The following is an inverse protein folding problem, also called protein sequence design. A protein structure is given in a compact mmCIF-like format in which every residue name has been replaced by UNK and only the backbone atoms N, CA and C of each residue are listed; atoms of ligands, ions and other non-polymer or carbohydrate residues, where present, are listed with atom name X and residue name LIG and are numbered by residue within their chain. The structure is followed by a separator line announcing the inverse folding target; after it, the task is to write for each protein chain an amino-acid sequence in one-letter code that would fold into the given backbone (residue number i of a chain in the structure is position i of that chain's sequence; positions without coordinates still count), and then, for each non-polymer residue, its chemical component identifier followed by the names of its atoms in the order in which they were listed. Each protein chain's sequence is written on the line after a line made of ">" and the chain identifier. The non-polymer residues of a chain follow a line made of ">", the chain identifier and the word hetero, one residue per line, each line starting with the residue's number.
data_IF_433955414343
#
_entry.id   IF_433955414343
#
_cell.length_a   1.000
_cell.length_b   1.000
_cell.length_c   1.000
_cell.angle_alpha   90.00
_cell.angle_beta   90.00
_cell.angle_gamma   90.00
#
_symmetry.space_group_name_H-M   'P 1'
#
loop_
_entity.id
_entity.type
_entity.pdbx_description
1 polymer ?
#
# COMPACT_ATOMS: atom_id res chain seq x y z
N UNK A 1 -6.98 -12.18 -12.51
CA UNK A 1 -6.97 -10.33 -12.77
C UNK A 1 -5.68 -9.80 -12.48
N UNK A 2 -5.34 -8.26 -11.71
CA UNK A 2 -4.37 -8.08 -11.30
C UNK A 2 -4.52 -7.49 -9.90
N UNK A 3 -3.66 -7.90 -8.99
CA UNK A 3 -3.28 -7.62 -8.08
C UNK A 3 -1.62 -6.63 -8.00
N UNK A 4 -1.71 -5.57 -7.14
CA UNK A 4 -1.21 -4.64 -7.17
C UNK A 4 -0.92 -4.01 -5.58
N UNK A 5 0.21 -4.16 -5.24
CA UNK A 5 0.83 -4.13 -3.52
C UNK A 5 1.26 -2.27 -3.90
N UNK A 6 1.05 -1.41 -3.33
CA UNK A 6 1.83 -0.59 -2.82
C UNK A 6 2.38 -0.67 -1.60
N UNK A 7 4.12 -0.30 -1.01
CA UNK A 7 4.74 -0.08 -0.14
C UNK A 7 4.66 1.39 0.37
N UNK A 8 4.89 1.78 1.21
CA UNK A 8 5.13 3.10 1.47
C UNK A 8 6.60 2.97 2.12
N UNK A 9 7.54 3.27 1.69
CA UNK A 9 8.59 4.06 1.98
C UNK A 9 9.14 5.06 2.88
N UNK A 10 7.88 5.92 3.02
CA UNK A 10 8.51 7.48 3.65
C UNK A 10 9.00 6.79 5.03
N UNK A 11 9.56 7.94 5.66
CA UNK A 11 9.87 7.40 7.07
C UNK A 11 8.89 8.15 8.28
N UNK A 12 7.70 8.17 8.11
CA UNK A 12 6.58 7.61 8.64
C UNK A 12 6.36 6.82 9.07
N UNK A 13 6.24 5.62 7.78
CA UNK A 13 5.57 4.47 7.67
C UNK A 13 6.52 3.00 8.32
N UNK A 14 5.75 2.76 8.86
CA UNK A 14 6.04 1.57 10.10
C UNK A 14 7.02 0.47 9.63
N UNK A 15 6.28 0.15 8.26
CA UNK A 15 6.13 -1.00 7.36
C UNK A 15 7.97 -1.28 7.39
N UNK A 16 8.38 -0.25 7.13
CA UNK A 16 10.25 -0.23 6.53
C UNK A 16 11.02 0.31 7.65
N UNK A 17 10.21 0.16 9.17
CA UNK A 17 11.36 0.65 10.20
C UNK A 17 11.01 -0.23 11.09
N UNK A 18 10.16 -0.99 11.38
CA UNK A 18 9.60 -1.76 12.32
C UNK A 18 9.68 -3.25 11.91
N UNK A 19 10.57 -4.28 12.41
CA UNK A 19 10.32 -5.71 12.57
C UNK A 19 9.10 -6.51 12.44
N UNK A 20 8.82 -5.86 13.30
CA UNK A 20 7.25 -6.76 13.99
C UNK A 20 6.20 -6.91 13.17
N UNK A 21 5.91 -5.39 12.31
CA UNK A 21 5.32 -4.64 11.49
C UNK A 21 5.36 -5.41 9.88
N UNK A 22 6.66 -5.07 9.50
CA UNK A 22 7.28 -5.90 8.91
C UNK A 22 7.05 -7.25 8.83
N UNK A 23 7.00 -8.06 9.40
CA UNK A 23 6.68 -9.46 9.59
C UNK A 23 5.09 -9.85 9.46
N UNK A 24 4.15 -8.93 10.19
CA UNK A 24 2.95 -8.95 9.91
C UNK A 24 2.47 -8.99 8.74
N UNK A 25 2.94 -7.49 7.84
CA UNK A 25 2.54 -7.45 6.60
C UNK A 25 3.44 -8.42 5.86
N UNK A 26 4.08 -9.28 5.78
CA UNK A 26 5.08 -10.23 5.10
C UNK A 26 4.18 -11.32 5.18
N UNK A 27 3.61 -12.16 6.40
CA UNK A 27 2.95 -12.87 6.61
C UNK A 27 1.55 -12.90 5.77
N UNK A 28 0.57 -12.21 5.84
CA UNK A 28 -0.27 -11.57 5.01
C UNK A 28 -0.43 -11.48 4.23
N UNK A 29 0.68 -10.87 3.28
CA UNK A 29 1.29 -10.96 1.64
C UNK A 29 1.06 -12.28 1.27
N UNK A 30 2.02 -13.03 1.54
CA UNK A 30 2.33 -14.56 2.04
C UNK A 30 1.11 -14.97 1.55
N UNK A 31 0.08 -14.76 2.45
CA UNK A 31 -1.83 -15.77 2.73
C UNK A 31 -1.93 -15.19 1.32
N UNK A 32 -2.00 -13.87 0.39
CA UNK A 32 -2.54 -13.33 -0.08
C UNK A 32 -2.49 -13.85 -1.63
N UNK A 33 -1.20 -13.86 -1.71
CA UNK A 33 -0.40 -14.24 -2.67
C UNK A 33 -0.50 -15.76 -3.24
N UNK A 34 -0.56 -16.61 -2.18
CA UNK A 34 -0.90 -17.76 -2.39
C UNK A 34 -2.31 -18.12 -2.66
N UNK A 35 -3.24 -17.25 -2.92
CA UNK A 35 -4.93 -17.24 -3.06
C UNK A 35 -4.91 -16.87 -4.35
N UNK A 36 -3.49 -16.45 -5.17
CA UNK A 36 -4.63 -16.07 -6.41
C UNK A 36 -4.13 -17.09 -7.26
N UNK A 37 -4.87 -16.54 -8.43
CA UNK A 37 -5.03 -18.13 -9.29
C UNK A 37 -3.92 -18.08 -11.02
N UNK A 38 -3.43 -19.00 -11.70
CA UNK A 38 -2.90 -18.86 -12.44
C UNK A 38 -3.49 -18.11 -13.04
N UNK A 39 -2.43 -17.24 -13.96
CA UNK A 39 -3.01 -16.39 -14.93
C UNK A 39 -2.77 -14.95 -14.60
N UNK A 40 -2.76 -15.00 -13.10
CA UNK A 40 -2.96 -13.63 -12.00
C UNK A 40 -1.69 -13.29 -12.68
N UNK A 41 -1.71 -11.49 -12.88
CA UNK A 41 -0.80 -10.76 -12.78
C UNK A 41 -0.42 -9.71 -11.44
N UNK A 42 0.69 -9.60 -10.61
CA UNK A 42 1.42 -9.27 -9.56
C UNK A 42 2.14 -8.27 -10.24
N UNK A 43 1.78 -7.07 -9.51
CA UNK A 43 2.82 -6.17 -9.45
C UNK A 43 3.19 -5.49 -7.67
N UNK A 44 4.15 -5.21 -7.44
CA UNK A 44 4.55 -4.36 -6.19
C UNK A 44 5.86 -2.94 -6.47
N UNK A 45 4.81 -1.73 -5.59
CA UNK A 45 5.38 -0.63 -6.05
C UNK A 45 5.77 0.03 -5.11
N UNK A 46 7.00 0.42 -4.68
CA UNK A 46 7.09 1.97 -3.72
C UNK A 46 6.11 2.87 -3.68
N UNK A 47 5.40 3.18 -2.79
CA UNK A 47 4.32 4.67 -2.33
C UNK A 47 5.57 5.72 -1.60
N UNK A 48 5.97 6.18 -2.00
CA UNK A 48 6.43 7.96 -1.70
C UNK A 48 6.51 8.71 -2.29
N UNK A 49 7.31 9.84 -2.22
CA UNK A 49 7.45 11.11 -3.25
C UNK A 49 6.84 10.47 -4.53
N UNK A 50 5.75 11.05 -5.67
CA UNK A 50 5.10 11.21 -6.60
C UNK A 50 6.28 11.33 -7.76
N UNK A 51 6.30 10.61 -8.65
CA UNK A 51 6.99 9.90 -9.44
C UNK A 51 7.60 8.47 -10.23
N UNK A 52 8.01 8.15 -11.51
CA UNK A 52 8.36 6.86 -11.66
C UNK A 52 9.85 6.78 -11.25
N UNK A 53 10.49 7.33 -11.84
CA UNK A 53 12.16 7.72 -11.69
C UNK A 53 12.31 7.47 -9.92
N UNK A 54 11.59 7.51 -9.31
CA UNK A 54 11.74 7.54 -7.55
C UNK A 54 11.20 6.31 -6.77
N UNK A 55 11.05 5.14 -7.49
CA UNK A 55 10.28 3.94 -7.27
C UNK A 55 11.26 2.95 -6.93
N UNK A 56 11.90 2.93 -5.48
CA UNK A 56 12.57 1.99 -5.07
C UNK A 56 12.27 0.64 -4.99
N UNK A 57 11.17 0.36 -5.39
CA UNK A 57 10.20 -1.11 -5.70
C UNK A 57 9.50 -0.85 -6.95
N UNK A 58 9.74 -1.91 -7.63
CA UNK A 58 8.92 -2.35 -9.24
C UNK A 58 9.27 -3.58 -9.23
N UNK A 59 8.42 -4.30 -8.88
CA UNK A 59 8.47 -5.72 -9.01
C UNK A 59 7.41 -6.49 -10.05
N UNK A 60 7.72 -7.15 -10.64
CA UNK A 60 6.23 -8.13 -11.20
C UNK A 60 6.33 -9.27 -11.49
N UNK A 61 5.31 -9.95 -10.91
CA UNK A 61 5.44 -11.28 -11.55
C UNK A 61 4.00 -11.84 -12.03
N UNK A 62 3.86 -12.77 -12.52
CA UNK A 62 2.92 -13.45 -13.40
C UNK A 62 2.42 -15.02 -12.59
N UNK A 63 1.33 -15.51 -12.44
CA UNK A 63 1.24 -16.97 -11.24
C UNK A 63 0.85 -17.92 -12.42
N UNK A 64 1.59 -18.92 -11.96
CA UNK A 64 2.06 -19.88 -13.04
C UNK A 64 2.02 -21.07 -12.53
N UNK A 65 2.52 -21.96 -13.56
CA UNK A 65 2.69 -23.69 -13.11
C UNK A 65 4.11 -23.93 -13.21
N UNK A 66 4.73 -23.25 -13.99
CA UNK A 66 6.12 -23.33 -13.70
C UNK A 66 6.38 -23.21 -12.04
N UNK A 67 7.64 -24.13 -12.27
CA UNK A 67 8.55 -24.13 -10.49
C UNK A 67 8.89 -22.82 -9.88
N UNK A 68 9.15 -21.50 -10.77
CA UNK A 68 9.64 -20.27 -10.28
C UNK A 68 8.08 -19.48 -10.23
N UNK A 69 7.60 -20.05 -10.85
CA UNK A 69 6.21 -18.62 -11.19
C UNK A 69 4.89 -19.30 -10.43
N UNK A 70 5.36 -20.53 -9.47
CA UNK A 70 4.26 -20.79 -8.67
C UNK A 70 4.12 -19.88 -7.69
N UNK A 71 2.46 -19.79 -7.09
CA UNK A 71 2.01 -18.71 -5.96
C UNK A 71 2.71 -19.34 -5.12
N UNK A 72 3.67 -20.07 -4.12
CA UNK A 72 4.24 -20.38 -3.02
C UNK A 72 5.96 -19.87 -2.73
N UNK A 73 6.32 -19.91 -4.28
CA UNK A 73 7.72 -19.57 -4.37
C UNK A 73 7.53 -18.06 -4.38
N UNK A 74 6.70 -17.47 -5.34
CA UNK A 74 6.37 -15.85 -5.25
C UNK A 74 6.35 -15.01 -4.36
N UNK A 75 5.50 -15.74 -2.91
CA UNK A 75 4.90 -15.57 -2.07
C UNK A 75 6.22 -15.96 -1.09
N UNK A 76 6.67 -17.03 -0.81
CA UNK A 76 7.97 -16.44 0.02
C UNK A 76 8.90 -15.65 -0.78
N UNK A 77 9.56 -15.58 -1.93
CA UNK A 77 10.24 -14.49 -2.04
C UNK A 77 9.72 -13.19 -1.38
N UNK A 78 8.32 -12.63 -1.82
CA UNK A 78 8.09 -11.60 -1.35
C UNK A 78 8.16 -11.44 0.37
N UNK A 79 7.36 -12.64 0.75
CA UNK A 79 7.47 -12.53 2.89
C UNK A 79 9.51 -12.06 3.17
N UNK A 80 10.40 -13.15 2.75
CA UNK A 80 11.46 -12.29 2.81
C UNK A 80 11.89 -11.47 2.47
N UNK A 81 11.23 -10.80 1.42
CA UNK A 81 11.92 -9.40 0.97
C UNK A 81 11.07 -8.57 2.20
N UNK A 82 10.22 -8.58 2.82
CA UNK A 82 9.11 -7.44 3.17
C UNK A 82 9.86 -7.76 4.31
N UNK A 83 10.07 -8.76 4.56
CA UNK A 83 10.47 -9.07 6.36
C UNK A 83 12.05 -8.06 6.23
N UNK A 84 12.84 -7.98 5.01
CA UNK A 84 14.22 -7.56 4.92
C UNK A 84 14.14 -6.05 5.11
N UNK A 85 12.88 -5.38 4.66
CA UNK A 85 12.59 -3.96 4.54
C UNK A 85 13.39 -3.14 5.49
N UNK A 86 12.92 -3.13 7.53
CA UNK A 86 13.94 -2.47 7.97
C UNK A 86 15.10 -3.05 8.29
N UNK A 87 15.96 -4.08 8.01
CA UNK A 87 16.95 -3.99 7.99
C UNK A 87 17.83 -3.11 6.90
N UNK A 88 17.31 -3.23 5.83
CA UNK A 88 17.52 -2.94 4.60
C UNK A 88 17.54 -0.78 4.56
N UNK A 89 16.48 -0.14 5.35
CA UNK A 89 16.86 0.67 5.96
C UNK A 89 18.01 1.43 6.75
N UNK A 90 17.59 0.18 7.98
CA UNK A 90 18.70 0.50 9.50
C UNK A 90 20.58 0.40 8.50
N UNK A 91 20.67 -0.78 7.33
CA UNK A 91 21.97 -0.84 6.71
C UNK A 91 22.34 0.32 6.02
N UNK A 92 21.22 1.22 5.52
CA UNK A 92 21.60 2.32 4.44
C UNK A 92 21.44 1.73 2.94
N UNK A 93 21.30 0.58 3.29
CA UNK A 93 20.80 -0.18 1.52
C UNK A 93 19.82 0.18 1.03
N UNK A 94 18.02 1.13 2.01
CA UNK A 94 17.32 1.48 1.02
C UNK A 94 16.87 2.46 1.95
N UNK A 95 16.92 3.64 0.73
CA UNK A 95 16.67 5.28 1.77
C UNK A 95 14.97 5.38 1.74
N UNK A 96 14.49 5.73 3.17
CA UNK A 96 13.64 6.39 3.15
C UNK A 96 13.07 7.58 2.76
N UNK A 97 11.65 7.48 2.50
CA UNK A 97 11.30 9.25 1.68
C UNK A 97 10.69 10.03 2.43
N UNK A 98 10.43 11.05 1.91
CA UNK A 98 10.20 12.59 3.01
C UNK A 98 8.59 12.78 2.63
N UNK A 99 8.60 11.96 2.43
CA UNK A 99 6.65 12.34 1.56
C UNK A 99 5.66 10.81 1.68
N UNK A 100 4.44 10.87 1.51
CA UNK A 100 3.67 10.05 1.18
C UNK A 100 2.79 10.50 0.27
N UNK A 101 3.00 10.31 -1.20
CA UNK A 101 1.96 10.74 -2.06
C UNK A 101 1.15 9.61 -2.80
N UNK A 102 0.93 9.31 -1.93
CA UNK A 102 -0.82 8.16 -2.03
C UNK A 102 -1.45 8.32 -2.65
N UNK A 103 -2.07 9.63 -2.90
CA UNK A 103 -3.02 10.26 -3.62
C UNK A 103 -2.39 10.20 -5.09
N UNK A 104 -1.05 10.39 -5.68
CA UNK A 104 -0.48 10.39 -6.67
C UNK A 104 0.06 9.07 -7.47
N UNK A 105 0.24 8.67 -6.38
CA UNK A 105 0.50 7.12 -6.49
C UNK A 105 -0.97 5.95 -7.24
N UNK A 106 -2.35 6.69 -6.59
CA UNK A 106 -3.37 5.80 -6.83
C UNK A 106 -3.98 6.86 -8.35
N UNK A 107 -3.61 8.16 -8.68
CA UNK A 107 -3.75 8.13 -9.66
C UNK A 107 -2.92 8.13 -11.03
N UNK A 108 -1.95 8.00 -10.63
CA UNK A 108 -0.67 7.79 -11.49
C UNK A 108 -0.75 6.03 -12.29
N UNK A 109 -1.75 5.19 -11.46
CA UNK A 109 -1.91 3.72 -12.39
C UNK A 109 -2.48 4.09 -13.91
N UNK A 110 -2.01 3.11 -14.80
CA UNK A 110 -3.29 3.10 -16.18
C UNK A 110 -3.94 2.16 -15.72
N UNK A 111 -5.07 1.74 -14.94
CA UNK A 111 -5.82 1.03 -14.44
C UNK A 111 -6.65 1.82 -14.19
N UNK A 112 -7.01 2.89 -15.53
CA UNK A 112 -8.11 4.06 -15.50
C UNK A 112 -9.92 3.36 -15.28
N UNK A 113 -9.67 1.97 -15.55
CA UNK A 113 -11.48 1.10 -15.38
C UNK A 113 -10.89 -0.27 -14.97
N UNK A 114 -11.47 -0.56 -13.82
CA UNK A 114 -11.16 -2.04 -13.08
C UNK A 114 -12.36 -2.66 -13.55
N UNK A 115 -13.26 -2.50 -14.16
CA UNK A 115 -14.48 -3.74 -14.70
C UNK A 115 -14.20 -4.03 -15.77
N UNK A 116 -13.16 -4.23 -16.57
CA UNK A 116 -12.70 -5.29 -17.75
C UNK A 116 -11.43 -5.88 -17.01
N UNK A 117 -11.30 -5.66 -15.87
CA UNK A 117 -10.16 -6.83 -15.73
C UNK A 117 -10.06 -6.39 -13.69
N UNK A 118 -10.53 -7.70 -13.24
CA UNK A 118 -10.96 -7.75 -11.66
C UNK A 118 -9.37 -7.47 -11.46
N UNK A 119 -9.16 -5.91 -10.65
CA UNK A 119 -8.00 -5.41 -10.03
C UNK A 119 -8.59 -5.19 -8.67
N UNK A 120 -7.05 -5.73 -7.70
CA UNK A 120 -6.80 -6.13 -6.23
C UNK A 120 -6.12 -4.56 -5.98
N UNK A 121 -5.93 -3.74 -5.13
CA UNK A 121 -4.90 -3.16 -4.68
C UNK A 121 -4.70 -3.13 -3.30
N UNK A 122 -3.85 -3.71 -2.88
CA UNK A 122 -3.36 -3.86 -1.53
C UNK A 122 -2.35 -2.42 -1.12
N UNK A 123 -2.61 -1.95 0.23
CA UNK A 123 -1.85 -0.86 0.13
C UNK A 123 -1.15 -0.86 2.11
N UNK A 124 0.17 -0.83 1.91
CA UNK A 124 0.73 -0.84 2.79
C UNK A 124 1.27 0.46 3.25
N UNK A 125 0.48 1.07 4.57
CA UNK A 125 0.64 2.68 4.93
C UNK A 125 0.41 3.09 6.20
N UNK A 126 0.54 3.76 6.72
CA UNK A 126 0.16 4.75 7.37
C UNK A 126 -1.24 5.82 7.25
N UNK A 127 -1.18 5.75 6.31
CA UNK A 127 -2.73 6.39 5.66
C UNK A 127 -2.22 8.23 5.96
N UNK A 128 -1.35 8.74 6.21
CA UNK A 128 -0.81 10.14 6.38
C UNK A 128 -0.19 10.60 5.10
N UNK A 129 -1.28 11.10 4.23
CA UNK A 129 -0.91 11.93 2.87
C UNK A 129 0.14 13.08 3.31
N UNK A 130 1.02 13.14 2.94
CA UNK A 130 2.53 14.30 2.60
C UNK A 130 2.91 14.30 1.41
N UNK A 131 1.89 15.23 0.47
CA UNK A 131 2.18 15.79 -0.47
C UNK A 131 1.75 17.24 -1.83
N UNK A 132 2.08 17.49 -2.01
CA UNK A 132 2.08 18.38 -2.46
C UNK A 132 0.41 19.11 -2.65
N UNK A 133 -0.42 18.35 -2.29
CA UNK A 133 -1.96 18.67 -2.07
C UNK A 133 -2.18 18.49 -0.63
N UNK A 134 -1.80 18.23 0.25
CA UNK A 134 -2.04 18.36 1.53
C UNK A 134 -0.70 18.12 2.88
N UNK A 135 -0.78 19.06 3.60
CA UNK A 135 0.15 18.52 4.85
C UNK A 135 -0.06 17.50 5.54
N UNK A 136 0.94 16.59 6.21
CA UNK A 136 0.89 15.86 6.73
C UNK A 136 0.46 16.07 8.50
N UNK A 137 1.31 16.97 8.85
CA UNK A 137 0.67 18.48 10.07
C UNK A 137 -0.07 18.86 10.30
N UNK A 138 -1.27 19.28 9.08
CA UNK A 138 -2.26 19.35 8.66
C UNK A 138 -3.74 18.55 9.24
N UNK A 139 -3.48 17.36 8.32
CA UNK A 139 -3.88 16.04 8.56
C UNK A 139 -3.94 15.70 10.07
N UNK A 140 -2.66 15.39 10.61
CA UNK A 140 -2.77 15.16 12.23
C UNK A 140 -2.97 15.85 13.31
N UNK A 141 -3.04 17.39 12.82
CA UNK A 141 -3.46 18.21 13.79
C UNK A 141 -5.20 18.46 13.35
N UNK A 142 -5.77 17.71 12.08
CA UNK A 142 -7.52 17.99 11.88
C UNK A 142 -7.64 19.42 11.26
N UNK A 143 -6.58 20.04 11.24
CA UNK A 143 -6.68 21.52 10.29
C UNK A 143 -7.04 21.16 8.92
N UNK A 144 -6.66 20.18 8.26
CA UNK A 144 -7.08 19.73 6.86
C UNK A 144 -7.31 18.05 6.88
N UNK A 145 -8.12 17.72 5.57
CA UNK A 145 -8.91 17.04 5.33
C UNK A 145 -8.45 15.80 4.07
N UNK A 146 -8.14 15.11 3.43
CA UNK A 146 -7.97 14.86 2.44
C UNK A 146 -8.52 15.21 1.15
N UNK A 147 -7.63 15.40 0.03
CA UNK A 147 -8.49 16.30 -0.79
C UNK A 147 -8.58 14.99 -1.78
N UNK A 148 -10.20 15.41 -1.73
CA UNK A 148 -11.08 14.60 -2.89
C UNK A 148 -10.56 14.60 -4.39
N UNK A 149 -10.88 12.85 -4.77
CA UNK A 149 -10.18 12.73 -6.42
C UNK A 149 -11.18 13.49 -7.16
N UNK A 150 -10.81 13.83 -8.06
CA UNK A 150 -11.54 14.71 -9.38
C UNK A 150 -12.23 13.70 -10.31
N UNK A 151 -12.04 12.67 -10.42
CA UNK A 151 -12.85 11.72 -11.27
C UNK A 151 -12.62 10.61 -10.75
N UNK A 152 -13.48 9.50 -11.32
CA UNK A 152 -13.66 8.23 -10.86
C UNK A 152 -12.69 7.23 -11.42
N UNK A 153 -11.07 7.26 -11.14
CA UNK A 153 -10.51 6.78 -11.89
C UNK A 153 -10.34 5.10 -10.91
N UNK A 154 -10.75 4.78 -10.12
CA UNK A 154 -10.86 3.66 -9.28
C UNK A 154 -12.03 3.05 -9.60
N UNK A 155 -12.70 2.87 -10.71
CA UNK A 155 -14.15 2.34 -10.88
C UNK A 155 -14.00 0.85 -10.97
N UNK A 156 -14.53 0.52 -10.00
CA UNK A 156 -14.69 -1.06 -9.80
C UNK A 156 -13.66 -2.06 -9.51
N UNK A 157 -12.37 -1.56 -9.02
CA UNK A 157 -11.06 -1.42 -8.60
C UNK A 157 -11.68 -1.92 -6.63
N UNK A 158 -10.98 -3.15 -5.95
CA UNK A 158 -10.89 -3.33 -5.01
C UNK A 158 -9.99 -3.25 -4.54
N UNK A 159 -10.18 -1.69 -3.59
CA UNK A 159 -8.79 -1.55 -2.67
C UNK A 159 -9.16 -1.84 -1.45
N UNK A 160 -7.75 -2.41 -0.71
CA UNK A 160 -7.63 -2.32 1.03
C UNK A 160 -6.04 -2.01 1.22
N UNK A 161 -6.27 -0.77 2.43
CA UNK A 161 -5.49 -0.12 2.64
C UNK A 161 -5.93 -0.93 4.29
N UNK A 162 -4.09 -0.76 4.57
CA UNK A 162 -3.71 -1.97 5.88
C UNK A 162 -2.61 -0.67 6.63
N UNK A 163 -2.99 -0.29 8.01
CA UNK A 163 -1.82 -0.09 8.87
C UNK A 163 -2.36 1.51 9.01
N UNK A 164 -3.19 1.72 8.74
CA UNK A 164 -3.89 3.59 9.05
C UNK A 164 -3.86 3.41 10.26
N UNK A 165 -3.56 4.69 10.76
CA UNK A 165 -2.84 5.37 11.50
C UNK A 165 -1.99 4.78 12.84
N UNK A 166 -1.05 3.92 12.19
CA UNK A 166 -0.15 3.30 12.77
C UNK A 166 1.39 4.36 13.11
N UNK A 167 2.11 4.38 13.88
CA UNK A 167 2.76 5.22 14.21
C UNK A 167 4.23 4.54 13.76
N UNK A 168 5.19 5.24 13.23
CA UNK A 168 6.66 4.85 13.16
C UNK A 168 7.61 4.18 14.41
N UNK A 169 7.00 4.27 15.58
CA UNK A 169 6.99 3.70 17.13
C UNK A 169 6.67 2.26 17.16
N UNK A 170 5.80 1.76 15.51
CA UNK A 170 4.85 0.90 16.13
C UNK A 170 3.49 0.59 16.47
N UNK A 171 3.48 1.72 17.22
CA UNK A 171 2.48 1.97 18.32
C UNK A 171 1.01 2.71 17.23
N UNK A 172 -0.50 2.51 18.02
CA UNK A 172 -1.32 2.76 16.85
C UNK A 172 -2.09 3.97 17.76
N UNK A 173 -2.66 4.69 17.04
CA UNK A 173 -3.03 6.27 17.14
C UNK A 173 -5.05 6.16 16.86
N UNK A 174 -5.34 5.41 18.11
CA UNK A 174 -6.98 5.44 17.79
C UNK A 174 -7.60 6.96 17.17
N UNK A 175 -6.99 7.94 17.96
CA UNK A 175 -7.54 9.01 17.20
C UNK A 175 -7.30 9.51 16.22
N UNK A 176 -6.39 9.70 15.47
CA UNK A 176 -5.47 8.87 13.63
C UNK A 176 -6.46 8.10 13.07
N UNK A 177 -6.30 7.28 13.41
CA UNK A 177 -7.37 6.21 13.12
C UNK A 177 -8.98 6.69 12.54
N UNK A 178 -9.92 7.09 13.62
CA UNK A 178 -10.97 7.44 14.00
C UNK A 178 -11.18 9.04 12.60
N UNK A 179 -9.92 9.55 12.66
CA UNK A 179 -9.88 10.67 11.66
C UNK A 179 -10.03 10.16 10.24
N UNK A 180 -8.86 9.50 9.77
CA UNK A 180 -8.13 8.92 8.52
C UNK A 180 -8.96 8.05 7.60
N UNK A 181 -9.54 6.97 8.48
CA UNK A 181 -10.54 6.14 8.09
C UNK A 181 -11.69 6.53 7.10
N UNK A 182 -12.89 7.37 7.89
CA UNK A 182 -13.40 8.09 7.14
C UNK A 182 -13.49 9.05 5.92
N UNK A 183 -12.40 9.20 5.60
CA UNK A 183 -12.04 10.29 4.79
C UNK A 183 -11.07 9.52 4.11
N UNK A 184 -10.36 8.24 3.83
CA UNK A 184 -10.03 7.39 3.13
C UNK A 184 -11.26 6.62 2.50
N UNK A 185 -12.53 6.08 3.34
CA UNK A 185 -13.47 5.39 2.69
C UNK A 185 -14.35 6.58 1.56
N UNK A 186 -14.41 7.74 2.06
CA UNK A 186 -15.15 9.01 1.46
C UNK A 186 -14.73 9.52 0.10
N UNK A 187 -12.87 9.01 0.34
CA UNK A 187 -12.15 9.04 -1.11
C UNK A 187 -12.32 7.91 -1.78
N UNK A 188 -12.08 6.88 -1.17
CA UNK A 188 -12.17 5.43 -2.44
C UNK A 188 -13.95 5.38 -2.85
N UNK A 189 -14.67 5.80 -2.39
CA UNK A 189 -16.05 5.92 -2.79
C UNK A 189 -16.38 7.14 -3.76
N UNK A 190 -15.56 8.05 -4.01
CA UNK A 190 -15.85 9.21 -4.55
C UNK A 190 -15.02 8.55 -5.69
N UNK A 191 -13.80 8.08 -5.60
CA UNK A 191 -12.85 7.62 -6.78
C UNK A 191 -13.67 6.09 -7.63
N UNK A 192 -14.93 6.18 -7.36
CA UNK A 192 -15.60 4.84 -7.80
C UNK A 192 -14.58 3.16 -7.12
N UNK A 193 -14.06 3.12 -6.46
CA UNK A 193 -13.92 1.91 -6.14
C UNK A 193 -15.35 0.73 -5.40
N UNK A 194 -14.69 -0.28 -6.01
CA UNK A 194 -15.76 -1.02 -6.11
C UNK A 194 -15.87 -1.43 -4.58
N UNK A 195 -14.85 -2.41 -3.60
CA UNK A 195 -15.00 -2.53 -2.47
C UNK A 195 -13.94 -2.23 -1.62
N UNK A 196 -14.10 -1.91 -0.80
CA UNK A 196 -13.37 -0.62 0.06
C UNK A 196 -13.02 -1.97 1.44
N UNK A 197 -11.73 -1.76 1.89
CA UNK A 197 -11.30 -2.37 3.03
C UNK A 197 -10.37 -1.19 3.66
N UNK A 198 -10.62 -0.69 4.95
CA UNK A 198 -9.56 0.03 5.77
C UNK A 198 -9.56 -0.53 6.74
N UNK A 199 -7.80 -0.81 7.47
CA UNK A 199 -7.93 -1.52 8.71
C UNK A 199 -6.54 -1.03 9.10
N UNK A 200 -6.90 -0.92 10.63
CA UNK A 200 -5.64 -0.29 11.50
C UNK A 200 -4.39 -1.12 11.46
N UNK A 201 -4.60 -2.89 11.27
CA UNK A 201 -3.54 -3.72 10.91
C UNK A 201 -3.02 -3.85 9.85
N UNK A 202 -2.03 -4.30 9.88
CA UNK A 202 -0.74 -4.64 8.51
C UNK A 202 -1.22 -5.93 8.82
N UNK A 203 -1.53 -6.89 9.15
CA UNK A 203 -1.58 -8.25 9.45
C UNK A 203 -2.53 -8.88 10.57
N UNK A 204 -3.32 -10.29 10.39
CA UNK A 204 -4.59 -10.26 11.13
C UNK A 204 -5.45 -10.93 10.93
N UNK A 205 -5.99 -11.92 10.99
CA UNK A 205 -7.82 -12.16 10.85
C UNK A 205 -8.51 -12.15 11.66
#
# INVERSE_FOLDING_TARGET
>A
GVTIIGVDISGSAPLVLNQAIADNAASYLKSAVIAMQPGERLRVLSIGRAGIAERAIDLKATIGNRSQDRPEVIASQLERFFRSLPGKVEAGSMATQNATSLIDFLEGFEAHDCTAIATRIILFTDGLEASHRVSQADLVSGKAVLPMPKTSYLKGCDIEIRGVGQLNSGEFSDGLFARLKPQWAAFFETAGAGKVIISREVGGF
#
